data_IF_201573057453
#
_entry.id   IF_201573057453
#
_cell.length_a   1.000
_cell.length_b   1.000
_cell.length_c   1.000
_cell.angle_alpha   90.00
_cell.angle_beta   90.00
_cell.angle_gamma   90.00
#
_symmetry.space_group_name_H-M   'P 1'
#
loop_
_entity.id
_entity.type
_entity.pdbx_description
1 polymer ?
#
# COMPACT_ATOMS: atom_id res chain seq x y z
N UNK A 1 -22.65 10.86 4.67
CA UNK A 1 -21.17 9.90 5.84
C UNK A 1 -21.44 8.62 5.68
N UNK A 2 -20.51 7.64 5.20
CA UNK A 2 -20.14 6.56 5.19
C UNK A 2 -18.71 6.72 5.78
N UNK A 3 -18.10 6.45 6.74
CA UNK A 3 -17.06 5.78 7.74
C UNK A 3 -18.03 4.46 7.94
N UNK A 4 -17.62 3.69 6.87
CA UNK A 4 -18.07 2.08 7.06
C UNK A 4 -16.35 1.17 8.03
N UNK A 5 -17.00 0.93 9.06
CA UNK A 5 -16.53 0.53 10.00
C UNK A 5 -14.89 0.21 9.37
N UNK A 6 -13.96 0.58 9.99
CA UNK A 6 -12.58 -0.06 10.09
C UNK A 6 -13.06 -1.65 10.87
N UNK A 7 -13.28 -2.30 9.90
CA UNK A 7 -12.70 -4.00 9.80
C UNK A 7 -11.28 -3.63 10.71
N UNK A 8 -10.86 -4.35 11.96
CA UNK A 8 -9.72 -4.19 12.46
C UNK A 8 -8.76 -5.41 11.70
N UNK A 9 -9.32 -6.11 10.90
CA UNK A 9 -8.91 -7.13 10.24
C UNK A 9 -8.15 -6.63 9.05
N UNK A 10 -7.03 -7.18 8.84
CA UNK A 10 -6.44 -7.03 7.52
C UNK A 10 -6.86 -7.93 5.96
N UNK A 11 -6.41 -7.09 4.96
CA UNK A 11 -7.23 -7.41 4.08
C UNK A 11 -7.33 -8.75 3.28
N UNK A 12 -6.06 -9.20 3.55
CA UNK A 12 -5.66 -10.82 3.04
C UNK A 12 -6.71 -11.37 3.94
N UNK A 13 -7.42 -11.22 4.92
CA UNK A 13 -8.23 -11.93 6.06
C UNK A 13 -9.54 -11.83 5.26
N UNK A 14 -9.86 -10.98 4.87
CA UNK A 14 -11.29 -10.88 4.29
C UNK A 14 -11.65 -12.32 3.26
N UNK A 15 -12.89 -12.37 3.25
CA UNK A 15 -13.66 -13.49 2.21
C UNK A 15 -13.26 -13.34 0.86
N UNK A 16 -14.00 -11.51 0.85
CA UNK A 16 -14.02 -11.20 -0.61
C UNK A 16 -12.88 -10.97 -1.41
N UNK A 17 -11.17 -11.22 -0.62
CA UNK A 17 -10.00 -10.44 -0.70
C UNK A 17 -9.11 -11.22 -2.32
N UNK A 18 -9.69 -11.06 -3.14
CA UNK A 18 -9.55 -11.50 -4.58
C UNK A 18 -9.44 -10.77 -5.88
N UNK A 19 -8.83 -11.27 -6.54
CA UNK A 19 -9.05 -9.78 -8.12
C UNK A 19 -8.85 -8.40 -7.46
N UNK A 20 -9.64 -7.94 -8.23
CA UNK A 20 -9.45 -6.54 -8.21
C UNK A 20 -9.75 -5.93 -6.79
N UNK A 21 -10.73 -6.33 -5.75
CA UNK A 21 -10.94 -6.53 -4.49
C UNK A 21 -9.37 -6.40 -3.51
N UNK A 22 -8.44 -7.46 -4.02
CA UNK A 22 -7.97 -7.97 -3.39
C UNK A 22 -6.59 -6.53 -3.72
N UNK A 23 -6.54 -5.90 -4.62
CA UNK A 23 -5.82 -4.83 -4.70
C UNK A 23 -6.09 -3.52 -3.55
N UNK A 24 -7.71 -3.48 -3.69
CA UNK A 24 -7.89 -2.05 -2.53
C UNK A 24 -7.64 -2.77 -1.09
N UNK A 25 -7.82 -3.65 -0.91
CA UNK A 25 -7.23 -4.19 0.61
C UNK A 25 -6.10 -3.97 0.16
N UNK A 26 -5.35 -4.93 -0.36
CA UNK A 26 -3.57 -4.21 -0.35
C UNK A 26 -3.22 -3.12 -0.22
N UNK A 27 -3.44 -1.92 -0.57
CA UNK A 27 -3.56 -0.36 -0.71
C UNK A 27 -4.10 -0.17 1.05
N UNK A 28 -4.96 -0.40 0.89
CA UNK A 28 -5.35 -0.20 2.85
C UNK A 28 -4.48 -0.67 3.94
N UNK A 29 -4.44 -2.25 3.51
CA UNK A 29 -2.92 -2.84 4.44
C UNK A 29 -1.47 -2.53 4.05
N UNK A 30 -0.98 -2.12 3.12
CA UNK A 30 -0.01 -0.89 3.12
C UNK A 30 0.27 0.06 3.49
N UNK A 31 -0.70 1.18 3.42
CA UNK A 31 -0.72 2.29 4.40
C UNK A 31 -1.25 2.11 5.79
N UNK A 32 -1.57 1.02 6.33
CA UNK A 32 -1.11 0.79 7.81
C UNK A 32 -0.13 0.34 7.93
N UNK A 33 0.76 -0.76 7.27
CA UNK A 33 2.21 -0.89 7.63
C UNK A 33 2.99 0.29 7.23
N UNK A 34 3.02 1.44 6.27
CA UNK A 34 3.84 2.42 6.14
C UNK A 34 3.36 3.34 7.48
N UNK A 35 2.21 3.63 7.86
CA UNK A 35 1.81 4.56 9.56
C UNK A 35 2.34 3.38 10.49
N UNK A 36 2.41 2.39 10.74
CA UNK A 36 3.03 1.75 11.84
C UNK A 36 4.51 1.62 11.79
N UNK A 37 5.25 2.29 10.95
CA UNK A 37 6.60 2.19 10.95
C UNK A 37 7.60 3.25 10.86
N UNK A 38 6.28 3.99 10.30
CA UNK A 38 7.35 5.52 9.48
C UNK A 38 6.10 6.79 9.59
N UNK A 39 6.07 6.60 11.07
CA UNK A 39 5.47 8.19 11.87
C UNK A 39 6.03 9.40 11.77
N UNK A 40 5.45 10.49 11.62
CA UNK A 40 6.17 11.44 11.44
C UNK A 40 6.46 12.31 12.45
N UNK A 41 8.59 12.22 12.27
CA UNK A 41 9.31 12.46 13.62
C UNK A 41 9.77 11.52 13.95
N UNK A 42 9.61 10.05 13.11
CA UNK A 42 10.41 8.88 13.44
C UNK A 42 11.16 8.13 12.21
N UNK A 43 11.56 8.81 11.50
CA UNK A 43 11.83 8.66 9.65
C UNK A 43 13.70 8.82 9.66
N UNK A 44 13.99 7.06 9.86
CA UNK A 44 15.14 7.19 10.12
C UNK A 44 15.19 5.70 8.91
N UNK A 45 16.71 5.62 8.60
CA UNK A 45 16.79 4.33 7.67
C UNK A 45 16.27 2.74 8.36
N UNK A 46 16.89 2.50 9.62
CA UNK A 46 16.30 1.39 10.41
C UNK A 46 14.74 1.26 9.88
N UNK A 47 14.24 2.41 10.21
CA UNK A 47 12.62 2.42 10.23
C UNK A 47 12.01 2.18 9.14
N UNK A 48 12.71 2.39 8.01
CA UNK A 48 12.42 2.16 6.90
C UNK A 48 13.04 1.31 6.14
N UNK A 49 13.95 0.32 6.94
CA UNK A 49 14.58 -1.12 6.37
C UNK A 49 13.52 -1.73 7.25
N UNK A 50 13.33 -1.40 8.56
CA UNK A 50 11.79 -2.53 9.04
C UNK A 50 10.64 -2.14 8.38
N UNK A 51 10.14 -1.09 7.39
CA UNK A 51 9.09 -0.58 7.02
C UNK A 51 9.19 -1.70 5.41
N UNK A 52 10.17 -1.49 4.80
CA UNK A 52 10.44 -2.20 3.67
C UNK A 52 10.22 -3.70 4.20
N UNK A 53 11.15 -4.37 5.31
CA UNK A 53 10.87 -5.95 5.34
C UNK A 53 8.95 -5.98 5.38
N UNK A 54 8.62 -5.62 6.48
CA UNK A 54 7.19 -5.57 6.52
C UNK A 54 6.11 -5.55 5.48
N UNK A 55 6.40 -4.55 4.21
CA UNK A 55 5.81 -4.31 3.04
C UNK A 55 5.98 -5.83 2.42
N UNK A 56 7.42 -6.19 2.13
CA UNK A 56 7.86 -7.20 1.39
C UNK A 56 6.91 -8.70 1.80
N UNK A 57 6.93 -8.25 3.55
CA UNK A 57 6.22 -9.67 4.01
C UNK A 57 4.40 -9.89 3.70
N UNK A 58 4.13 -8.40 3.81
CA UNK A 58 2.85 -8.20 3.24
C UNK A 58 2.47 -8.75 1.75
N UNK A 59 3.14 -8.49 0.75
CA UNK A 59 3.21 -8.66 -0.48
C UNK A 59 3.12 -10.32 -0.60
N UNK A 60 4.24 -10.98 -0.36
CA UNK A 60 4.44 -12.20 0.01
C UNK A 60 3.29 -13.06 0.25
N UNK A 61 2.69 -12.24 1.55
CA UNK A 61 1.21 -12.86 2.33
C UNK A 61 0.37 -13.01 1.04
N UNK A 62 -0.22 -12.06 -0.19
CA UNK A 62 -0.77 -11.44 -0.78
C UNK A 62 -0.74 -12.67 -2.19
N UNK A 63 0.71 -13.03 -2.44
CA UNK A 63 1.28 -13.81 -3.34
C UNK A 63 0.54 -15.51 -2.52
N UNK A 64 0.92 -15.93 -1.67
CA UNK A 64 0.84 -17.06 -0.93
C UNK A 64 -0.49 -17.50 -0.84
N UNK A 65 -1.84 -16.78 -0.46
CA UNK A 65 -3.59 -16.32 -0.60
C UNK A 65 -3.22 -16.63 -2.39
N UNK A 66 -2.68 -16.72 -3.03
CA UNK A 66 -2.84 -16.44 -4.28
C UNK A 66 -4.36 -15.24 -4.44
N UNK A 67 -4.09 -14.32 -3.74
CA UNK A 67 -5.51 -13.25 -3.79
C UNK A 67 -5.40 -12.69 -5.36
N UNK A 68 -4.44 -12.02 -5.87
CA UNK A 68 -4.49 -11.72 -7.37
C UNK A 68 -3.03 -11.89 -7.85
N UNK A 69 -2.97 -13.26 -8.39
CA UNK A 69 -1.77 -13.48 -9.17
C UNK A 69 -1.11 -12.41 -10.12
N UNK A 70 -2.45 -12.47 -11.04
CA UNK A 70 -2.02 -11.33 -11.97
C UNK A 70 -1.59 -10.10 -11.91
N UNK A 71 -1.65 -9.55 -10.63
CA UNK A 71 -0.94 -8.62 -9.82
C UNK A 71 0.16 -8.74 -8.90
N UNK A 72 0.03 -9.67 -8.47
CA UNK A 72 1.03 -9.70 -7.28
C UNK A 72 2.39 -10.53 -7.78
N UNK A 73 2.28 -11.15 -8.84
CA UNK A 73 3.11 -12.29 -8.90
C UNK A 73 4.61 -11.95 -9.74
N UNK A 74 5.47 -11.79 -9.00
CA UNK A 74 6.84 -11.46 -9.28
C UNK A 74 6.73 -9.55 -9.22
N UNK A 75 5.72 -9.43 -8.41
CA UNK A 75 6.43 -8.02 -8.62
C UNK A 75 7.39 -7.31 -6.91
N UNK A 76 7.12 -6.00 -6.91
CA UNK A 76 8.44 -5.92 -5.99
C UNK A 76 7.57 -4.37 -5.43
N UNK A 77 7.56 -4.07 -4.80
CA UNK A 77 7.21 -2.62 -3.61
C UNK A 77 8.98 -2.40 -2.95
N UNK A 78 8.87 -1.10 -3.57
CA UNK A 78 10.26 -0.25 -2.97
C UNK A 78 9.75 0.97 -1.84
N UNK A 79 10.48 0.92 -1.12
CA UNK A 79 10.03 2.38 0.17
C UNK A 79 11.79 3.28 -0.22
N UNK A 80 11.16 4.31 -0.40
CA UNK A 80 12.87 5.43 -0.19
C UNK A 80 12.19 6.16 0.47
N UNK A 81 13.46 6.65 1.01
CA UNK A 81 13.42 8.10 1.84
C UNK A 81 13.38 9.00 1.53
N UNK A 82 13.04 10.25 0.78
CA UNK A 82 12.69 11.46 -0.33
C UNK A 82 13.38 12.69 0.66
N UNK A 83 13.43 13.78 0.25
CA UNK A 83 13.94 14.67 1.14
C UNK A 83 13.18 15.90 0.15
N UNK A 84 12.30 16.11 0.46
CA UNK A 84 11.72 16.97 -0.01
C UNK A 84 12.09 18.67 0.44
N UNK A 85 12.08 19.83 -0.84
CA UNK A 85 12.09 21.18 0.32
C UNK A 85 11.53 21.82 0.00
N UNK A 86 10.08 21.85 0.92
CA UNK A 86 9.36 22.83 0.84
C UNK A 86 9.49 24.36 0.60
N UNK A 87 8.51 24.82 0.05
CA UNK A 87 8.27 26.63 -0.48
C UNK A 87 8.88 27.48 0.70
N UNK A 88 8.95 27.03 2.00
CA UNK A 88 9.53 28.26 2.81
C UNK A 88 10.81 27.71 3.21
N UNK A 89 11.42 27.05 2.32
CA UNK A 89 12.97 26.78 2.55
C UNK A 89 13.06 25.95 3.47
N UNK A 90 12.07 24.61 4.51
CA UNK A 90 12.46 23.74 5.25
C UNK A 90 12.36 22.42 4.18
N UNK A 91 13.31 21.75 4.70
CA UNK A 91 13.53 20.40 4.19
C UNK A 91 12.44 19.50 4.91
N UNK A 92 11.85 18.72 4.36
CA UNK A 92 11.01 17.75 5.25
C UNK A 92 11.62 16.20 4.43
N UNK A 93 11.74 14.98 5.29
CA UNK A 93 11.50 13.58 4.96
C UNK A 93 10.24 12.98 4.75
N UNK A 94 10.31 12.75 3.05
CA UNK A 94 9.05 11.80 3.31
C UNK A 94 9.16 10.80 2.37
N UNK A 95 8.19 9.64 2.86
CA UNK A 95 7.96 8.25 2.27
C UNK A 95 7.65 8.40 0.93
N UNK A 96 8.27 7.77 0.13
CA UNK A 96 8.28 7.37 -1.43
C UNK A 96 8.00 6.55 -1.88
N UNK A 97 6.70 5.81 -2.49
CA UNK A 97 6.38 4.17 -2.46
C UNK A 97 6.63 4.11 -4.20
N UNK A 98 7.37 3.11 -4.41
CA UNK A 98 8.05 2.89 -5.66
C UNK A 98 7.39 1.48 -6.21
N UNK A 99 6.29 1.17 -7.27
CA UNK A 99 5.75 -0.13 -7.64
C UNK A 99 6.18 -0.37 -9.07
N UNK A 100 5.86 -1.10 -9.79
CA UNK A 100 6.07 -1.19 -11.11
C UNK A 100 4.35 -0.97 -11.91
N UNK A 101 4.85 0.14 -12.70
CA UNK A 101 3.81 0.53 -13.47
C UNK A 101 2.61 -0.54 -14.15
N UNK A 102 3.05 -1.73 -14.14
CA UNK A 102 1.81 -2.77 -13.97
C UNK A 102 1.16 -2.78 -12.94
N UNK A 103 1.48 -3.06 -11.54
CA UNK A 103 0.85 -3.14 -10.37
C UNK A 103 -0.10 -1.41 -10.07
N UNK A 104 0.94 -0.53 -10.31
CA UNK A 104 0.16 0.99 -10.41
C UNK A 104 -1.19 0.86 -11.02
N UNK A 105 -0.94 0.14 -12.32
CA UNK A 105 -2.17 0.56 -13.34
C UNK A 105 -3.55 -0.62 -13.20
N UNK A 106 -3.27 -1.38 -12.49
CA UNK A 106 -4.14 -2.84 -11.83
C UNK A 106 -4.86 -1.92 -11.08
N UNK A 107 -4.10 -1.52 -10.01
CA UNK A 107 -4.89 -0.64 -8.80
C UNK A 107 -5.95 0.92 -9.80
N UNK A 108 -5.13 1.46 -10.05
CA UNK A 108 -6.10 2.53 -10.90
C UNK A 108 -7.17 1.99 -11.65
N UNK A 109 -7.12 0.91 -12.25
CA UNK A 109 -8.17 -0.42 -12.47
C UNK A 109 -8.80 -0.28 -11.59
N UNK A 110 -8.80 -1.01 -10.82
CA UNK A 110 -9.79 -1.74 -9.45
C UNK A 110 -10.34 -0.37 -8.61
N UNK A 111 -9.43 0.49 -8.68
CA UNK A 111 -10.03 1.87 -8.27
C UNK A 111 -11.31 2.50 -9.02
N UNK A 112 -11.25 2.37 -10.41
CA UNK A 112 -12.41 2.75 -11.20
C UNK A 112 -13.19 2.18 -11.08
N UNK A 113 -13.58 0.63 -11.24
CA UNK A 113 -13.73 -0.46 -11.20
C UNK A 113 -15.04 -0.15 -9.30
N UNK A 114 -14.26 0.06 -8.62
CA UNK A 114 -15.14 0.27 -7.43
C UNK A 114 -15.99 1.59 -7.02
N UNK A 115 -15.52 2.56 -7.83
CA UNK A 115 -16.50 3.72 -7.82
C UNK A 115 -17.98 3.18 -8.59
N UNK A 116 -19.02 2.78 -8.01
CA UNK A 116 -19.82 2.95 -8.39
C UNK A 116 -20.26 3.79 -9.55
N UNK A 117 -20.80 3.84 -10.60
CA UNK A 117 -21.10 4.51 -11.91
C UNK A 117 -22.18 5.41 -11.06
N UNK A 118 -22.27 6.40 -10.57
CA UNK A 118 -23.70 6.88 -10.03
C UNK A 118 -24.04 7.76 -11.26
N UNK A 119 -24.72 6.80 -11.78
CA UNK A 119 -25.57 7.43 -12.98
C UNK A 119 -27.18 7.34 -12.60
#
# INVERSE_FOLDING_TARGET
MTQNATSDTWGFAHPDCRGAAALLFFMNDLARVINQYLSPGQLSNEALADAQKAVDALLARYVDIQAAPEAFDNERIELALETENQPDGQTSAQVALRMSPRLEGLIIEAQRQARPATH
#
